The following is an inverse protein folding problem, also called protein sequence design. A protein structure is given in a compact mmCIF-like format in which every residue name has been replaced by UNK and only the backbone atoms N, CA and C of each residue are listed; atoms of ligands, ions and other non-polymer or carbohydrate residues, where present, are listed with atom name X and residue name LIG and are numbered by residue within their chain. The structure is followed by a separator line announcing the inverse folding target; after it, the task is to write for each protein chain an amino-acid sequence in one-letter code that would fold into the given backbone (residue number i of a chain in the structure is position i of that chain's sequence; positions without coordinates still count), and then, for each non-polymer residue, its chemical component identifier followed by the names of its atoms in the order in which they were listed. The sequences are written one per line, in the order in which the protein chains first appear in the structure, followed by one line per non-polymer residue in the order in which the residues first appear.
data_IF_519710368761
#
_entry.id   IF_519710368761
#
_cell.length_a   1.000
_cell.length_b   1.000
_cell.length_c   1.000
_cell.angle_alpha   90.00
_cell.angle_beta   90.00
_cell.angle_gamma   90.00
#
_symmetry.space_group_name_H-M   'P 1'
#
loop_
_entity.id
_entity.type
_entity.pdbx_description
1 polymer ?
#
# COMPACT_ATOMS: atom_id res chain seq x y z
N UNK A 1 26.94 1.98 -9.59
CA UNK A 1 26.51 1.10 -9.47
C UNK A 1 24.87 0.84 -9.02
N UNK A 2 24.66 0.32 -10.33
CA UNK A 2 23.26 0.30 -10.28
C UNK A 2 22.65 -1.13 -9.30
N UNK A 3 22.24 -0.68 -8.18
CA UNK A 3 21.82 -1.69 -7.04
C UNK A 3 20.78 -2.34 -7.69
N UNK A 4 20.96 -3.56 -7.99
CA UNK A 4 19.25 -4.35 -8.37
C UNK A 4 18.60 -4.33 -7.42
N UNK A 5 17.55 -3.79 -7.06
CA UNK A 5 16.39 -4.14 -6.50
C UNK A 5 16.42 -5.48 -6.26
N UNK A 6 17.07 -5.98 -4.80
CA UNK A 6 16.40 -7.65 -4.48
C UNK A 6 14.94 -7.99 -5.14
N UNK A 7 14.79 -8.72 -5.71
CA UNK A 7 13.46 -9.50 -6.44
C UNK A 7 11.93 -9.30 -5.45
N UNK A 8 12.92 -9.80 -3.94
CA UNK A 8 11.92 -9.92 -2.61
C UNK A 8 11.35 -8.13 -2.65
N UNK A 9 12.29 -7.73 -2.33
CA UNK A 9 11.91 -5.87 -2.47
C UNK A 9 11.34 -5.38 -3.34
N UNK A 10 10.78 -5.57 -4.64
CA UNK A 10 10.36 -5.51 -5.74
C UNK A 10 9.20 -6.36 -5.43
N UNK A 11 8.60 -7.61 -4.95
CA UNK A 11 7.44 -8.09 -5.24
C UNK A 11 6.79 -7.29 -3.45
N UNK A 12 7.24 -7.06 -2.66
CA UNK A 12 6.84 -6.43 -1.67
C UNK A 12 6.59 -5.17 -1.92
N UNK A 13 7.28 -4.29 -2.18
CA UNK A 13 6.59 -2.80 -2.63
C UNK A 13 5.66 -3.16 -4.12
N UNK A 14 5.17 -4.27 -4.37
CA UNK A 14 4.24 -4.47 -5.63
C UNK A 14 2.92 -4.39 -4.92
N UNK A 15 3.01 -5.72 -4.03
CA UNK A 15 1.86 -5.95 -3.19
C UNK A 15 1.78 -4.70 -2.06
N UNK A 16 2.20 -4.05 -1.96
CA UNK A 16 1.85 -2.99 -0.98
C UNK A 16 1.33 -1.80 -1.79
N UNK A 17 1.68 -1.92 -2.91
CA UNK A 17 0.83 -1.03 -3.85
C UNK A 17 -0.18 -1.20 -4.33
N UNK A 18 -0.37 -2.42 -4.10
CA UNK A 18 -1.92 -3.88 -4.69
C UNK A 18 -2.64 -2.79 -3.54
N UNK A 19 -2.49 -3.39 -2.21
CA UNK A 19 -3.16 -3.44 -1.48
C UNK A 19 -3.56 -1.81 -0.81
N UNK A 20 -2.56 -0.71 -0.94
CA UNK A 20 -3.23 0.12 -1.32
C UNK A 20 -4.12 1.11 -2.13
N UNK A 21 -3.54 0.58 -3.44
CA UNK A 21 -4.90 0.78 -4.82
C UNK A 21 -5.79 0.38 -3.91
N UNK A 22 -6.42 -1.08 -3.73
CA UNK A 22 -7.25 -1.87 -3.67
C UNK A 22 -8.24 -0.82 -2.47
N UNK A 23 -7.63 -0.63 -1.34
CA UNK A 23 -8.19 0.28 -0.41
C UNK A 23 -8.57 1.55 -0.84
N UNK A 24 -8.02 1.86 -1.73
CA UNK A 24 -8.71 3.22 -1.96
C UNK A 24 -9.64 3.23 -3.30
N UNK A 25 -9.91 1.88 -4.01
CA UNK A 25 -11.22 1.59 -4.46
C UNK A 25 -11.87 1.34 -3.57
N UNK A 26 -11.89 1.18 -2.24
CA UNK A 26 -12.73 0.44 -1.35
C UNK A 26 -13.49 1.33 -0.93
N UNK A 27 -12.81 2.40 -0.24
CA UNK A 27 -13.20 3.54 0.25
C UNK A 27 -13.87 4.53 -0.42
N UNK A 28 -13.86 4.52 -2.04
CA UNK A 28 -14.93 4.97 -3.00
C UNK A 28 -16.30 4.20 -3.49
N UNK A 29 -15.58 3.01 -3.55
CA UNK A 29 -16.98 2.56 -4.32
C UNK A 29 -17.94 1.66 -2.90
N UNK A 30 -17.27 1.77 -1.92
CA UNK A 30 -18.27 1.41 -0.44
C UNK A 30 -18.51 1.93 0.66
N UNK A 31 -19.70 2.15 1.26
CA UNK A 31 -19.93 3.06 2.38
C UNK A 31 -18.77 2.77 3.24
N UNK A 32 -18.87 4.07 3.59
CA UNK A 32 -17.41 4.48 4.69
C UNK A 32 -17.65 3.81 5.86
N UNK A 33 -18.80 3.84 6.42
CA UNK A 33 -19.26 2.75 7.46
C UNK A 33 -19.05 1.28 7.82
N UNK A 34 -18.57 0.98 6.36
CA UNK A 34 -18.23 -0.45 5.94
C UNK A 34 -17.00 -0.45 5.50
N UNK A 35 -16.15 0.59 4.99
CA UNK A 35 -15.27 0.35 4.66
C UNK A 35 -14.11 1.05 5.97
N UNK A 36 -15.00 1.59 6.60
CA UNK A 36 -13.93 2.24 7.49
C UNK A 36 -12.29 1.81 8.38
N UNK A 37 -12.86 -0.04 8.81
CA UNK A 37 -11.43 -0.70 9.39
C UNK A 37 -10.61 -0.44 8.23
N UNK A 38 -10.76 -0.56 6.56
CA UNK A 38 -9.05 -0.49 5.92
C UNK A 38 -8.23 0.57 6.45
N UNK A 39 -8.89 1.83 6.67
CA UNK A 39 -8.34 3.03 6.53
C UNK A 39 -6.67 2.52 7.50
N UNK A 40 -7.02 2.18 8.84
CA UNK A 40 -5.68 2.34 9.45
C UNK A 40 -4.48 1.36 8.57
N UNK A 41 -4.91 0.06 8.00
CA UNK A 41 -3.97 -0.77 7.25
C UNK A 41 -3.84 0.16 5.92
N UNK A 42 -4.10 0.97 5.54
CA UNK A 42 -4.07 1.74 4.16
C UNK A 42 -3.08 3.27 4.63
N UNK A 43 -3.44 3.64 5.52
CA UNK A 43 -2.03 4.34 6.56
C UNK A 43 -0.83 3.76 6.82
N UNK A 44 -0.74 2.39 7.42
CA UNK A 44 0.39 1.37 7.76
C UNK A 44 1.11 1.93 6.48
N UNK A 45 0.37 1.04 5.23
CA UNK A 45 1.18 0.83 4.17
C UNK A 45 1.54 2.21 3.15
N UNK A 46 0.92 3.09 3.51
CA UNK A 46 1.02 4.45 2.76
C UNK A 46 2.13 4.84 3.31
N UNK A 47 2.67 4.91 5.20
CA UNK A 47 3.65 5.05 5.55
C UNK A 47 4.96 4.16 5.28
N UNK A 48 4.62 3.03 5.39
CA UNK A 48 6.21 1.65 5.08
C UNK A 48 6.13 2.15 3.36
N UNK A 49 5.27 2.45 2.58
CA UNK A 49 6.12 2.76 0.79
C UNK A 49 6.62 4.38 1.37
N UNK A 50 6.40 5.54 1.97
CA UNK A 50 6.86 7.03 2.09
C UNK A 50 8.46 6.25 2.92
N UNK A 51 8.29 5.51 3.76
CA UNK A 51 9.72 5.50 4.52
C UNK A 51 10.79 4.37 3.16
N UNK A 52 10.28 3.29 2.78
CA UNK A 52 11.21 2.82 1.73
C UNK A 52 11.11 4.09 0.27
N UNK A 53 10.89 4.62 0.51
CA UNK A 53 10.85 5.75 -0.88
C UNK A 53 12.17 6.74 -0.25
N UNK A 54 12.08 7.38 0.90
CA UNK A 54 12.89 8.03 2.03
C UNK A 54 14.70 8.10 1.61
#
# INVERSE_FOLDING_TARGET
MLKMANPIEVVSVLIALEFVVMSVVLLVVVPLEVAAPIIPLLLVFLIALQLYRS
#
